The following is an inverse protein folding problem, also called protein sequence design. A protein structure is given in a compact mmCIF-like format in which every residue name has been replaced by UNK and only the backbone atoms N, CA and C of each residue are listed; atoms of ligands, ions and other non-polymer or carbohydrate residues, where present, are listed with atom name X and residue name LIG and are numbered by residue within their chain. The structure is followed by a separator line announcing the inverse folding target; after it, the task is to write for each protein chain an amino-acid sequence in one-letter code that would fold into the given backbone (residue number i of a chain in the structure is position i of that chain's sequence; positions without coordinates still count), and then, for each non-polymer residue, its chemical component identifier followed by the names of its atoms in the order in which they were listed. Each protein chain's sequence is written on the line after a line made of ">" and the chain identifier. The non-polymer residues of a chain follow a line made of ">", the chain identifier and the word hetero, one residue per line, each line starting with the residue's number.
data_IF_609836609982
#
_entry.id   IF_609836609982
#
_cell.length_a   1.000
_cell.length_b   1.000
_cell.length_c   1.000
_cell.angle_alpha   90.00
_cell.angle_beta   90.00
_cell.angle_gamma   90.00
#
_symmetry.space_group_name_H-M   'P 1'
#
loop_
_entity.id
_entity.type
_entity.pdbx_description
1 polymer ?
#
# COMPACT_ATOMS: atom_id res chain seq x y z
N UNK A 1 8.24 -4.59 11.09
CA UNK A 1 8.94 -3.53 11.57
C UNK A 1 9.24 -2.33 10.23
N UNK A 2 9.75 -1.26 9.86
CA UNK A 2 9.85 -1.08 8.84
C UNK A 2 10.36 0.52 9.36
N UNK A 3 11.83 0.51 8.56
CA UNK A 3 12.58 1.98 8.72
C UNK A 3 11.93 3.06 7.82
N UNK A 4 11.82 4.50 7.88
CA UNK A 4 12.02 5.69 6.78
C UNK A 4 13.54 5.90 6.37
N UNK A 5 12.99 6.71 5.68
CA UNK A 5 14.25 7.15 5.04
C UNK A 5 14.57 8.69 6.04
N UNK A 6 14.54 8.97 7.11
CA UNK A 6 14.86 10.06 8.04
C UNK A 6 14.80 9.12 9.29
N UNK A 7 15.02 7.87 9.28
CA UNK A 7 15.76 6.82 10.32
C UNK A 7 13.89 6.85 11.31
N UNK A 8 13.03 7.14 11.48
CA UNK A 8 11.85 7.23 12.02
C UNK A 8 11.67 5.29 11.82
N UNK A 9 10.12 4.79 12.55
CA UNK A 9 10.21 3.49 12.76
C UNK A 9 9.06 2.98 12.72
N UNK A 10 8.19 2.93 11.84
CA UNK A 10 7.18 2.19 11.63
C UNK A 10 6.82 0.62 12.74
N UNK A 11 6.00 0.33 13.39
CA UNK A 11 5.62 -0.67 14.07
C UNK A 11 4.23 -0.87 14.09
N UNK A 12 3.90 -2.30 13.89
CA UNK A 12 2.82 -2.56 14.05
C UNK A 12 2.16 -4.36 14.35
N UNK A 13 2.06 -4.54 15.29
CA UNK A 13 1.39 -6.03 15.94
C UNK A 13 0.07 -6.56 16.54
N UNK A 14 0.06 -7.48 16.57
CA UNK A 14 -1.26 -8.05 17.08
C UNK A 14 -1.09 -8.55 18.77
N UNK A 15 -2.03 -8.51 19.67
CA UNK A 15 -2.20 -8.90 20.83
C UNK A 15 -3.25 -10.15 20.68
N UNK A 16 -2.79 -11.11 21.22
CA UNK A 16 -4.08 -11.93 21.48
C UNK A 16 -4.64 -11.97 22.62
N UNK A 17 -6.16 -11.96 22.96
CA UNK A 17 -6.93 -12.14 24.25
C UNK A 17 -7.03 -13.22 25.10
N UNK A 18 -7.33 -13.23 26.08
CA UNK A 18 -7.69 -14.63 26.23
C UNK A 18 -9.62 -14.40 26.23
N UNK A 19 -9.87 -13.40 25.80
CA UNK A 19 -11.69 -13.75 25.20
C UNK A 19 -11.54 -14.21 24.36
N UNK A 20 -12.67 -15.49 23.79
CA UNK A 20 -12.80 -16.02 22.70
C UNK A 20 -13.93 -15.28 22.25
N UNK A 21 -13.56 -15.58 20.91
CA UNK A 21 -14.66 -15.04 19.53
C UNK A 21 -15.62 -16.40 19.53
N UNK A 22 -16.98 -16.13 20.41
CA UNK A 22 -17.97 -17.38 20.52
C UNK A 22 -18.62 -17.58 18.82
N UNK A 23 -18.55 -16.67 18.16
CA UNK A 23 -19.09 -16.64 16.77
C UNK A 23 -18.29 -17.41 15.84
N UNK A 24 -16.54 -17.69 15.90
CA UNK A 24 -16.17 -18.71 15.26
C UNK A 24 -16.10 -20.11 14.87
N UNK A 25 -16.52 -20.66 16.23
CA UNK A 25 -17.25 -21.92 15.94
C UNK A 25 -18.39 -21.92 14.59
N UNK A 26 -19.11 -20.84 14.58
CA UNK A 26 -20.69 -21.01 14.02
C UNK A 26 -20.08 -20.57 12.38
N UNK A 27 -18.82 -19.76 12.39
CA UNK A 27 -18.27 -19.24 10.40
C UNK A 27 -17.46 -20.29 10.29
N UNK A 28 -16.85 -21.16 10.71
CA UNK A 28 -16.14 -22.21 10.12
C UNK A 28 -16.87 -23.27 9.86
N UNK A 29 -18.44 -23.63 10.33
CA UNK A 29 -19.36 -24.28 9.93
C UNK A 29 -20.03 -24.07 8.32
N UNK A 30 -20.48 -22.09 8.33
CA UNK A 30 -20.46 -21.83 7.13
C UNK A 30 -19.56 -21.70 6.07
N UNK A 31 -18.40 -21.63 6.19
CA UNK A 31 -17.02 -21.84 5.22
C UNK A 31 -17.05 -23.17 4.86
N UNK A 32 -17.14 -24.22 6.01
CA UNK A 32 -17.39 -25.47 5.51
C UNK A 32 -17.95 -25.99 4.18
N UNK A 33 -18.91 -25.11 4.22
CA UNK A 33 -19.98 -25.77 3.01
C UNK A 33 -19.64 -24.80 1.50
N UNK A 34 -18.73 -24.35 1.75
CA UNK A 34 -18.01 -23.52 0.47
C UNK A 34 -16.87 -23.73 -0.13
N UNK A 35 -17.66 -25.24 -0.80
CA UNK A 35 -17.00 -26.57 -1.85
C UNK A 35 -15.73 -26.58 -1.91
N UNK A 36 -14.90 -25.76 -0.91
CA UNK A 36 -13.04 -26.19 -1.30
C UNK A 36 -12.61 -26.52 -0.04
N UNK A 37 -12.75 -27.47 0.50
CA UNK A 37 -11.91 -27.96 1.93
C UNK A 37 -10.43 -27.77 1.89
N UNK A 38 -10.25 -26.37 2.75
CA UNK A 38 -9.09 -26.83 3.31
C UNK A 38 -9.87 -27.12 5.21
N UNK A 39 -9.67 -27.87 5.96
CA UNK A 39 -9.60 -27.89 7.73
C UNK A 39 -9.37 -26.53 8.19
N UNK A 40 -10.99 -25.92 8.25
CA UNK A 40 -10.14 -25.31 9.42
C UNK A 40 -10.25 -25.98 10.40
N UNK A 41 -9.17 -25.80 11.50
CA UNK A 41 -9.15 -26.52 12.13
C UNK A 41 -9.93 -26.46 14.01
N UNK A 42 -10.77 -25.80 13.27
CA UNK A 42 -11.45 -25.49 14.60
C UNK A 42 -10.84 -24.95 15.32
N UNK A 43 -10.12 -24.42 15.79
CA UNK A 43 -9.03 -23.31 17.21
C UNK A 43 -9.63 -22.64 17.22
N UNK A 44 -9.99 -22.37 18.58
CA UNK A 44 -10.47 -21.69 19.39
C UNK A 44 -9.74 -20.01 19.19
N UNK A 45 -11.02 -19.31 18.34
CA UNK A 45 -10.09 -18.23 18.06
C UNK A 45 -9.93 -17.10 18.93
N UNK A 46 -8.94 -16.46 19.10
CA UNK A 46 -8.93 -15.27 20.44
C UNK A 46 -9.25 -14.20 19.65
N UNK A 47 -9.84 -13.01 20.70
CA UNK A 47 -9.92 -11.85 19.97
C UNK A 47 -8.61 -11.42 20.02
N UNK A 48 -8.37 -9.93 19.27
CA UNK A 48 -7.05 -9.48 18.81
C UNK A 48 -7.30 -8.17 18.63
N UNK A 49 -6.10 -7.32 19.70
CA UNK A 49 -6.06 -5.88 19.96
C UNK A 49 -5.16 -6.07 19.08
N UNK A 50 -5.65 -4.49 17.86
CA UNK A 50 -4.91 -4.34 17.48
C UNK A 50 -3.40 -3.25 17.57
N UNK A 51 -2.17 -2.93 17.52
CA UNK A 51 -1.64 -1.95 17.83
C UNK A 51 -0.72 -1.81 16.71
N UNK A 52 -0.52 -0.06 16.59
CA UNK A 52 0.37 0.68 15.27
C UNK A 52 1.08 1.61 16.13
N UNK A 53 2.20 1.87 15.40
CA UNK A 53 2.82 3.22 16.29
C UNK A 53 4.21 3.98 15.03
N UNK A 54 4.18 4.65 15.18
CA UNK A 54 4.96 5.91 14.68
C UNK A 54 6.19 6.21 15.94
N UNK A 55 7.85 5.84 15.65
CA UNK A 55 8.19 6.38 16.38
C UNK A 55 9.32 7.32 15.71
N UNK A 56 8.90 8.70 16.11
CA UNK A 56 9.91 9.77 15.60
C UNK A 56 11.16 9.94 16.81
N UNK A 57 12.65 9.37 15.71
CA UNK A 57 13.91 9.64 15.96
C UNK A 57 14.42 10.64 16.65
N UNK A 58 13.76 11.73 15.80
CA UNK A 58 14.45 13.30 16.12
C UNK A 58 13.89 13.89 17.42
N UNK A 59 12.37 13.59 17.55
CA UNK A 59 12.01 13.80 19.22
C UNK A 59 11.76 12.86 19.93
N UNK A 60 12.22 11.58 19.64
CA UNK A 60 11.75 10.41 20.64
C UNK A 60 11.13 10.58 21.10
N UNK A 61 10.01 10.35 20.07
CA UNK A 61 8.53 10.37 20.67
C UNK A 61 7.84 9.04 20.22
N UNK A 62 7.24 8.50 20.63
CA UNK A 62 6.13 7.23 20.34
C UNK A 62 4.71 7.87 19.90
N UNK A 63 3.84 7.56 18.80
CA UNK A 63 2.87 7.93 18.84
C UNK A 63 2.01 6.70 18.05
N UNK A 64 0.74 6.20 18.86
CA UNK A 64 0.17 5.30 18.67
C UNK A 64 -0.86 5.73 17.46
N UNK A 65 -0.96 4.76 16.71
CA UNK A 65 -2.03 5.06 15.09
C UNK A 65 -3.35 4.17 15.67
N UNK A 66 -4.74 4.66 15.56
CA UNK A 66 -5.97 3.73 15.40
C UNK A 66 -6.03 2.59 14.59
N UNK A 67 -5.50 1.41 15.24
CA UNK A 67 -5.71 0.53 14.34
C UNK A 67 -6.85 -0.14 14.57
N UNK A 68 -7.28 -0.93 13.36
CA UNK A 68 -8.67 -2.10 13.76
C UNK A 68 -8.82 -2.98 12.71
N UNK A 69 -9.58 -4.33 12.55
CA UNK A 69 -9.36 -5.13 11.76
C UNK A 69 -10.15 -4.55 10.19
N UNK A 70 -10.85 -3.69 10.49
CA UNK A 70 -11.36 -3.06 9.32
C UNK A 70 -10.61 -1.13 8.99
N UNK A 71 -9.37 -1.17 9.63
CA UNK A 71 -8.51 0.06 9.40
C UNK A 71 -7.56 -0.27 9.52
N UNK A 72 -6.49 -0.70 8.91
CA UNK A 72 -4.94 -1.57 8.99
C UNK A 72 -4.29 -0.41 8.11
N UNK A 73 -3.02 -0.27 8.46
CA UNK A 73 -1.68 0.57 8.13
C UNK A 73 -0.60 -0.67 7.37
N UNK A 74 -0.15 0.00 5.71
CA UNK A 74 1.13 -0.08 5.33
C UNK A 74 2.00 0.78 5.26
N UNK A 75 3.10 0.23 5.17
CA UNK A 75 3.96 0.93 4.91
C UNK A 75 4.32 1.89 3.92
N UNK A 76 4.93 3.22 3.34
CA UNK A 76 5.81 3.78 2.50
C UNK A 76 6.77 4.72 2.79
N UNK A 77 7.51 4.63 2.09
CA UNK A 77 8.91 5.27 2.60
C UNK A 77 8.66 6.45 2.22
N UNK A 78 7.74 7.40 2.75
CA UNK A 78 7.65 8.97 3.09
C UNK A 78 7.63 9.09 4.28
N UNK A 79 8.51 9.90 5.22
CA UNK A 79 8.93 10.54 6.54
C UNK A 79 7.22 10.90 7.08
N UNK A 80 6.65 10.57 8.05
CA UNK A 80 5.36 11.48 8.31
C UNK A 80 3.85 10.83 7.50
N UNK A 81 4.23 9.71 6.78
CA UNK A 81 3.29 9.70 5.87
C UNK A 81 3.33 7.94 6.29
N UNK A 82 1.37 7.40 6.00
CA UNK A 82 0.91 6.06 5.80
C UNK A 82 0.42 5.89 5.62
N UNK A 83 0.12 4.50 4.43
CA UNK A 83 -1.11 4.31 3.66
C UNK A 83 -2.08 3.61 4.42
N UNK A 84 -2.93 4.04 4.90
CA UNK A 84 -4.33 3.50 6.14
C UNK A 84 -5.07 3.15 4.60
N UNK A 85 -6.10 1.95 5.09
CA UNK A 85 -6.84 1.51 4.47
C UNK A 85 -7.80 0.09 5.10
N UNK A 86 -9.00 -0.08 4.48
CA UNK A 86 -10.07 -1.01 5.13
C UNK A 86 -10.08 -2.28 3.89
N UNK A 87 -9.64 -3.69 4.53
CA UNK A 87 -9.59 -4.54 4.01
C UNK A 87 -10.75 -5.17 3.40
N UNK A 88 -12.08 -4.97 3.54
CA UNK A 88 -13.27 -5.47 3.56
C UNK A 88 -14.01 -4.24 2.72
N UNK A 89 -13.82 -2.80 2.84
CA UNK A 89 -14.56 -2.10 1.91
C UNK A 89 -15.00 -2.54 0.73
N UNK A 90 -14.44 -2.95 -0.24
CA UNK A 90 -14.61 -2.95 -1.76
C UNK A 90 -14.34 -4.75 -1.73
N UNK A 91 -14.64 -5.37 -0.83
CA UNK A 91 -14.47 -6.89 -0.92
C UNK A 91 -15.64 -7.77 -1.97
N UNK A 92 -15.17 -7.97 -3.01
CA UNK A 92 -15.99 -9.06 -3.76
C UNK A 92 -15.48 -10.20 -4.02
N UNK A 93 -17.30 -11.03 -3.37
CA UNK A 93 -16.64 -12.35 -3.50
C UNK A 93 -16.61 -13.16 -5.10
N UNK A 94 -16.98 -12.49 -5.94
CA UNK A 94 -16.75 -12.78 -7.22
C UNK A 94 -15.30 -12.80 -7.74
N UNK A 95 -14.57 -11.66 -7.12
CA UNK A 95 -13.45 -11.70 -7.80
C UNK A 95 -12.21 -12.49 -7.33
N UNK A 96 -11.70 -12.71 -8.18
CA UNK A 96 -10.09 -13.26 -7.97
C UNK A 96 -8.84 -12.60 -6.91
N UNK A 97 -8.83 -11.35 -7.23
CA UNK A 97 -7.95 -9.86 -6.85
C UNK A 97 -8.75 -8.95 -6.83
N UNK A 98 -8.84 -8.66 -4.89
CA UNK A 98 -9.42 -7.53 -4.47
C UNK A 98 -9.28 -5.80 -4.96
N UNK A 99 -9.44 -5.18 -5.64
CA UNK A 99 -9.09 -3.89 -5.39
C UNK A 99 -9.53 -3.43 -4.07
N UNK A 100 -7.97 -2.50 -3.65
CA UNK A 100 -8.24 -1.88 -2.10
C UNK A 100 -7.91 -0.30 -2.10
N UNK A 101 -8.65 0.06 -1.71
CA UNK A 101 -8.51 1.65 -1.81
C UNK A 101 -7.70 1.59 -0.71
N UNK A 102 -6.50 2.43 -0.73
CA UNK A 102 -5.78 3.24 0.03
C UNK A 102 -5.43 4.69 0.57
N UNK A 103 -5.15 4.79 1.27
CA UNK A 103 -5.44 6.59 1.85
C UNK A 103 -3.85 6.86 2.31
N UNK A 104 -3.52 7.93 1.12
CA UNK A 104 -2.39 8.34 2.14
C UNK A 104 -2.48 9.17 3.42
N UNK A 105 -1.98 8.77 4.21
CA UNK A 105 -2.25 9.57 5.70
C UNK A 105 -1.08 10.86 6.01
N UNK A 106 -1.03 11.79 6.37
CA UNK A 106 -0.24 11.97 7.36
C UNK A 106 -0.22 11.91 8.92
N UNK A 107 0.92 11.10 9.53
CA UNK A 107 1.18 10.87 10.30
C UNK A 107 0.36 11.98 11.77
N UNK A 108 1.21 12.80 11.79
CA UNK A 108 0.82 13.89 12.89
C UNK A 108 -0.46 13.86 12.82
N UNK A 109 -1.29 14.36 11.93
CA UNK A 109 -2.49 14.73 12.10
C UNK A 109 -4.18 14.29 11.53
N UNK A 110 -3.55 12.33 10.87
CA UNK A 110 -4.32 11.87 10.69
C UNK A 110 -5.00 12.41 9.60
N UNK A 111 -4.35 13.38 8.69
CA UNK A 111 -5.78 13.75 7.62
C UNK A 111 -5.05 13.04 6.42
N UNK A 112 -6.18 12.71 5.18
CA UNK A 112 -5.85 12.00 3.96
C UNK A 112 -5.42 13.05 2.76
N UNK A 113 -4.71 12.92 2.61
CA UNK A 113 -3.87 13.73 1.79
C UNK A 113 -4.36 13.43 0.43
N UNK A 114 -4.70 11.84 -0.25
CA UNK A 114 -4.95 11.12 -1.12
C UNK A 114 -5.28 10.11 -1.51
N UNK A 115 -5.78 9.18 -2.15
CA UNK A 115 -6.08 7.83 -1.98
C UNK A 115 -6.30 7.01 -3.88
N UNK A 116 -5.91 6.03 -3.52
CA UNK A 116 -5.17 4.91 -4.86
C UNK A 116 -6.17 3.87 -4.29
N UNK A 117 -6.46 3.33 -6.02
CA UNK A 117 -7.18 2.39 -5.83
C UNK A 117 -5.98 1.23 -6.94
N UNK A 118 -5.46 0.11 -5.49
CA UNK A 118 -4.94 -0.96 -6.63
C UNK A 118 -5.48 -2.16 -5.62
N UNK A 119 -4.44 -3.49 -6.08
CA UNK A 119 -4.76 -4.51 -5.33
C UNK A 119 -3.92 -4.50 -4.58
N UNK A 120 -2.44 -4.43 -4.62
CA UNK A 120 -1.68 -4.95 -3.24
C UNK A 120 -0.57 -3.30 -2.98
N UNK A 121 -0.07 -3.26 -2.39
CA UNK A 121 0.26 -1.86 -1.60
C UNK A 121 1.89 -2.21 -2.41
N UNK A 122 2.24 -3.35 -3.28
CA UNK A 122 3.99 -3.08 -3.59
C UNK A 122 3.91 -2.34 -4.91
N UNK A 123 2.58 -2.15 -6.01
CA UNK A 123 2.59 -1.41 -6.76
C UNK A 123 2.23 0.25 -6.73
N UNK A 124 2.21 0.69 -5.53
CA UNK A 124 2.04 1.85 -4.72
C UNK A 124 3.98 2.25 -3.81
N UNK A 125 4.66 3.20 -4.61
CA UNK A 125 5.68 3.34 -5.10
C UNK A 125 6.54 4.78 -5.01
N UNK A 126 6.92 5.25 -3.63
CA UNK A 126 7.81 6.10 -3.45
C UNK A 126 8.72 6.41 -4.22
N UNK A 127 9.59 7.45 -4.20
CA UNK A 127 10.33 8.10 -4.78
C UNK A 127 11.59 7.90 -3.54
N UNK A 128 13.19 7.94 -3.78
CA UNK A 128 14.35 8.23 -2.54
C UNK A 128 13.70 9.52 -1.86
N UNK A 129 13.65 10.34 -2.60
CA UNK A 129 13.47 12.04 -1.55
C UNK A 129 12.37 12.02 -1.17
N UNK A 130 11.58 11.10 -0.99
CA UNK A 130 9.70 10.80 -0.09
C UNK A 130 9.39 12.29 -0.79
N UNK A 131 9.46 12.70 -2.23
CA UNK A 131 8.49 13.76 -2.79
C UNK A 131 7.46 13.58 -3.80
N UNK A 132 7.37 12.39 -4.16
CA UNK A 132 6.63 11.53 -5.50
C UNK A 132 6.06 9.62 -5.23
N UNK A 133 4.94 9.08 -5.57
CA UNK A 133 4.44 8.44 -5.34
C UNK A 133 3.97 8.26 -6.93
N UNK A 134 4.46 6.86 -7.30
CA UNK A 134 3.98 6.21 -8.87
C UNK A 134 2.67 4.68 -8.32
N UNK A 135 2.08 4.99 -8.85
CA UNK A 135 0.57 3.84 -8.42
C UNK A 135 -0.10 3.84 -10.05
N UNK A 136 -0.78 2.44 -10.15
CA UNK A 136 -1.36 2.65 -11.20
C UNK A 136 -2.80 3.33 -11.12
N UNK A 137 -3.20 3.21 -12.11
CA UNK A 137 -4.30 4.45 -12.50
C UNK A 137 -5.29 3.05 -13.03
N UNK A 138 -4.84 1.89 -13.78
CA UNK A 138 -5.73 1.39 -14.56
C UNK A 138 -5.42 -0.03 -13.97
N UNK A 139 -6.75 -0.63 -13.72
CA UNK A 139 -6.42 -2.64 -13.28
C UNK A 139 -5.43 -3.51 -13.91
N UNK A 140 -5.49 -2.87 -15.11
CA UNK A 140 -4.27 -3.69 -16.01
C UNK A 140 -3.39 -3.20 -16.04
N UNK A 141 -3.06 -2.13 -15.62
CA UNK A 141 -1.99 -0.92 -15.33
C UNK A 141 -1.09 -0.93 -16.59
N UNK A 142 -1.43 -0.54 -17.28
CA UNK A 142 -0.95 -0.04 -18.85
C UNK A 142 -1.65 1.42 -18.92
N UNK A 143 -1.33 2.23 -17.87
CA UNK A 143 -1.57 3.43 -17.47
C UNK A 143 -1.21 3.64 -15.67
N UNK A 144 -0.07 4.48 -15.20
CA UNK A 144 0.43 5.00 -14.42
C UNK A 144 0.58 5.85 -14.06
N UNK A 145 0.32 6.23 -12.94
CA UNK A 145 0.08 8.11 -12.43
C UNK A 145 1.51 8.36 -11.38
N UNK A 146 1.72 9.31 -11.50
CA UNK A 146 2.66 10.14 -10.30
C UNK A 146 2.37 11.02 -9.89
N UNK A 147 1.99 11.05 -8.55
CA UNK A 147 1.33 12.15 -7.71
C UNK A 147 2.78 12.77 -6.91
N UNK A 148 2.79 13.67 -7.15
CA UNK A 148 3.58 14.73 -5.68
C UNK A 148 2.60 14.91 -4.63
N UNK A 149 3.44 14.71 -3.56
CA UNK A 149 2.68 14.15 -1.97
C UNK A 149 2.65 15.96 -1.54
N UNK A 150 3.55 17.01 -1.94
CA UNK A 150 3.38 17.89 -1.54
C UNK A 150 2.53 19.09 -2.27
N UNK A 151 2.45 19.03 -3.66
CA UNK A 151 1.70 19.93 -4.54
C UNK A 151 -0.01 19.11 -4.86
N UNK A 152 0.22 17.86 -4.38
CA UNK A 152 -1.42 17.08 -4.68
C UNK A 152 -1.40 16.47 -6.49
N UNK A 153 -0.66 17.51 -7.15
CA UNK A 153 -0.68 17.72 -8.77
C UNK A 153 -0.12 16.04 -9.21
N UNK A 154 -0.56 15.57 -10.02
CA UNK A 154 -0.47 14.09 -10.85
C UNK A 154 0.00 14.20 -12.17
N UNK A 155 0.83 13.43 -12.68
CA UNK A 155 1.22 13.33 -13.95
C UNK A 155 0.79 11.63 -14.62
N UNK A 156 -0.06 11.45 -15.39
CA UNK A 156 0.17 9.98 -15.74
C UNK A 156 1.08 9.60 -17.06
N UNK A 157 1.36 8.32 -17.40
CA UNK A 157 2.10 8.12 -18.55
C UNK A 157 1.67 6.68 -18.83
N UNK A 158 2.13 6.06 -20.09
CA UNK A 158 1.39 4.64 -20.37
C UNK A 158 2.73 3.72 -19.98
N UNK A 159 2.62 2.52 -20.01
CA UNK A 159 2.74 1.01 -19.64
C UNK A 159 2.89 -0.05 -20.66
N UNK A 160 3.76 -0.92 -20.64
CA UNK A 160 3.07 -2.01 -21.39
C UNK A 160 2.41 -2.88 -20.02
N UNK A 161 1.45 -4.06 -20.71
CA UNK A 161 0.59 -4.48 -19.82
C UNK A 161 1.61 -5.33 -19.35
N UNK A 162 2.14 -5.63 -18.11
CA UNK A 162 3.41 -6.41 -17.54
C UNK A 162 2.22 -6.64 -15.79
N UNK A 163 3.15 -8.18 -15.59
CA UNK A 163 3.12 -8.69 -14.02
C UNK A 163 4.57 -8.05 -13.61
N UNK A 164 5.51 -7.95 -13.87
CA UNK A 164 6.71 -8.17 -13.49
C UNK A 164 7.80 -6.72 -13.59
N UNK A 165 7.22 -6.18 -14.88
CA UNK A 165 7.91 -4.66 -14.90
C UNK A 165 7.11 -3.53 -14.52
N UNK A 166 7.54 -3.71 -13.44
CA UNK A 166 6.91 -2.22 -12.90
C UNK A 166 7.63 -1.01 -13.09
N UNK A 167 7.60 0.44 -12.79
CA UNK A 167 8.02 1.64 -12.98
C UNK A 167 9.11 1.98 -11.84
N UNK A 168 10.14 1.84 -12.13
CA UNK A 168 11.30 2.22 -11.17
C UNK A 168 12.10 3.58 -11.02
N UNK A 169 12.22 4.02 -9.94
CA UNK A 169 12.78 5.43 -9.49
C UNK A 169 14.27 5.24 -9.66
N UNK A 170 15.14 6.45 -10.86
CA UNK A 170 16.53 6.62 -10.45
C UNK A 170 16.72 6.64 -9.07
N UNK A 171 17.89 6.63 -8.42
CA UNK A 171 18.20 6.75 -7.29
C UNK A 171 18.64 8.31 -6.43
N UNK A 172 18.49 9.85 -8.13
CA UNK A 172 18.66 10.61 -7.32
C UNK A 172 16.75 11.08 -7.69
N UNK A 173 15.95 10.74 -7.95
CA UNK A 173 14.42 10.98 -7.94
C UNK A 173 14.30 11.92 -9.37
N UNK A 174 15.32 11.57 -10.25
CA UNK A 174 14.82 12.65 -11.25
C UNK A 174 14.65 11.86 -12.73
N UNK A 175 14.65 10.73 -12.53
CA UNK A 175 13.99 10.07 -14.04
C UNK A 175 13.51 8.55 -13.14
N UNK A 176 12.56 8.21 -14.05
CA UNK A 176 11.25 6.96 -14.14
C UNK A 176 11.52 6.22 -14.96
N UNK A 177 12.23 4.91 -14.57
CA UNK A 177 12.09 3.67 -15.76
C UNK A 177 11.27 2.65 -16.13
N UNK A 178 11.01 3.09 -17.43
CA UNK A 178 9.76 1.95 -17.61
C UNK A 178 9.77 1.19 -18.78
N UNK A 179 8.82 0.24 -18.82
CA UNK A 179 8.92 -0.36 -20.26
C UNK A 179 7.09 0.01 -20.97
N UNK A 180 7.26 0.34 -21.95
CA UNK A 180 6.16 0.51 -23.34
C UNK A 180 7.11 0.57 -24.49
N UNK A 181 5.69 -0.14 -25.26
CA UNK A 181 6.03 -0.35 -26.64
C UNK A 181 7.46 -1.52 -26.80
N UNK A 182 7.71 -2.23 -25.95
CA UNK A 182 8.65 -3.52 -25.68
C UNK A 182 10.07 -2.77 -25.35
N UNK A 183 9.95 -1.34 -25.48
CA UNK A 183 11.51 -0.24 -25.26
C UNK A 183 11.79 0.12 -23.66
N UNK A 184 12.47 0.21 -23.16
CA UNK A 184 12.63 0.52 -22.13
C UNK A 184 13.33 2.30 -22.51
N UNK A 185 12.31 3.21 -21.54
CA UNK A 185 12.24 4.62 -21.75
C UNK A 185 11.97 4.83 -20.33
N UNK A 186 12.98 6.05 -20.56
CA UNK A 186 13.23 7.34 -18.92
C UNK A 186 11.82 8.08 -19.61
N UNK A 187 11.72 8.33 -18.33
CA UNK A 187 10.73 9.82 -17.88
C UNK A 187 11.89 10.61 -17.13
N UNK A 188 12.13 11.95 -18.10
CA UNK A 188 12.46 13.25 -17.29
C UNK A 188 11.40 13.89 -16.45
N UNK A 189 11.94 14.15 -14.85
CA UNK A 189 10.51 14.45 -14.00
C UNK A 189 10.38 15.98 -14.25
N UNK A 190 11.66 17.02 -14.60
CA UNK A 190 11.79 17.93 -14.19
C UNK A 190 10.94 18.69 -15.91
N UNK A 191 11.06 18.57 -17.10
CA UNK A 191 10.65 18.08 -18.19
C UNK A 191 9.63 17.40 -18.87
N UNK A 192 9.07 16.22 -18.23
CA UNK A 192 8.03 15.76 -18.32
C UNK A 192 8.49 14.87 -19.60
N UNK A 193 9.54 14.77 -20.24
CA UNK A 193 9.55 14.37 -21.33
C UNK A 193 10.05 12.97 -21.08
N UNK A 194 9.48 11.98 -22.64
CA UNK A 194 9.72 10.46 -22.77
C UNK A 194 11.25 10.21 -23.33
N UNK A 195 11.89 9.26 -22.94
CA UNK A 195 13.33 9.08 -24.04
C UNK A 195 13.17 7.91 -23.99
N UNK A 196 13.33 6.64 -24.80
CA UNK A 196 13.70 5.19 -25.18
C UNK A 196 15.50 5.22 -25.63
N UNK A 197 15.50 3.87 -24.35
CA UNK A 197 16.93 4.08 -24.19
C UNK A 197 17.76 2.42 -24.93
N UNK A 198 17.06 1.51 -25.02
CA UNK A 198 17.03 0.53 -25.70
C UNK A 198 15.88 0.31 -26.74
N UNK A 199 16.06 -0.03 -27.94
CA UNK A 199 15.25 -0.87 -29.03
C UNK A 199 15.68 -2.11 -29.11
#
# INVERSE_FOLDING_TARGET
>A
MYFYSNDDLFIKYNIKTDEIVVASEYLDIWNGNTRFIHPSSFKEKKKLIYKAFVYNYQTDSLKELDRARNFDYSFINIPNHILSYNPFKNYDVSRRKQNIEYSLVNTENERVIYSFITSQTAYIISDVNSRYIIYPKKENRTEWEILDVNTKETFSFLCDQSLSNLPIWSTVSKYVFYIVNNALTRLDMSSKKHKALLT
#
